data_IF_374011268297
#
_entry.id   IF_374011268297
#
_cell.length_a   1.000
_cell.length_b   1.000
_cell.length_c   1.000
_cell.angle_alpha   90.00
_cell.angle_beta   90.00
_cell.angle_gamma   90.00
#
_symmetry.space_group_name_H-M   'P 1'
#
loop_
_entity.id
_entity.type
_entity.pdbx_description
1 polymer ?
#
# COMPACT_ATOMS: atom_id res chain seq x y z
N UNK A 1 21.44 -7.14 -80.57
CA UNK A 1 21.41 -7.62 -79.49
C UNK A 1 21.77 -7.29 -77.84
N UNK A 2 21.07 -6.10 -77.51
CA UNK A 2 21.15 -5.93 -76.10
C UNK A 2 20.58 -6.60 -75.17
N UNK A 3 21.43 -7.22 -74.09
CA UNK A 3 20.78 -7.55 -72.62
C UNK A 3 20.75 -6.25 -71.84
N UNK A 4 19.40 -6.38 -71.72
CA UNK A 4 18.88 -5.07 -70.62
C UNK A 4 19.24 -6.24 -69.02
N UNK A 5 20.02 -5.95 -68.48
CA UNK A 5 20.53 -5.89 -66.71
C UNK A 5 19.24 -5.41 -66.15
N UNK A 6 18.41 -6.20 -65.61
CA UNK A 6 17.69 -5.69 -64.34
C UNK A 6 18.21 -5.45 -63.06
N UNK A 7 18.47 -4.24 -62.18
CA UNK A 7 18.99 -3.96 -60.73
C UNK A 7 18.00 -4.55 -59.43
N UNK A 8 17.97 -5.34 -59.19
CA UNK A 8 16.79 -5.61 -58.16
C UNK A 8 17.07 -5.15 -56.49
N UNK A 9 16.44 -4.01 -56.19
CA UNK A 9 17.18 -3.16 -54.63
C UNK A 9 16.45 -3.82 -53.89
N UNK A 10 17.18 -4.41 -52.81
CA UNK A 10 16.68 -5.04 -51.85
C UNK A 10 16.68 -3.76 -50.94
N UNK A 11 15.26 -3.40 -50.47
CA UNK A 11 14.58 -2.29 -49.54
C UNK A 11 14.93 -3.10 -47.78
N UNK A 12 16.03 -2.36 -47.23
CA UNK A 12 16.07 -3.62 -45.65
C UNK A 12 15.09 -2.54 -45.12
N UNK A 13 13.82 -3.34 -44.46
CA UNK A 13 12.84 -2.69 -43.27
C UNK A 13 13.74 -2.97 -42.07
N UNK A 14 14.28 -2.09 -41.65
CA UNK A 14 14.51 -1.76 -39.58
C UNK A 14 13.52 -2.10 -39.05
N UNK A 15 13.01 -2.81 -38.79
CA UNK A 15 11.51 -2.92 -37.71
C UNK A 15 12.60 -2.40 -36.33
N UNK A 16 12.13 -1.38 -36.07
CA UNK A 16 12.31 -0.64 -34.41
C UNK A 16 11.40 -1.75 -33.60
N UNK A 17 11.84 -2.10 -32.78
CA UNK A 17 11.09 -2.95 -31.27
C UNK A 17 11.47 -1.49 -30.57
N UNK A 18 10.14 -0.67 -30.39
CA UNK A 18 9.78 -0.02 -29.44
C UNK A 18 10.06 -1.14 -28.08
N UNK A 19 11.00 -1.05 -27.66
CA UNK A 19 10.08 -1.89 -25.55
C UNK A 19 9.59 -0.27 -25.35
N UNK A 20 8.29 -0.54 -25.09
CA UNK A 20 7.69 -0.04 -24.06
C UNK A 20 7.59 -0.70 -22.57
N UNK A 21 8.36 -0.08 -21.98
CA UNK A 21 8.79 -0.71 -20.81
C UNK A 21 7.57 -0.22 -20.43
N UNK A 22 6.34 -0.95 -19.95
CA UNK A 22 5.46 -1.07 -18.85
C UNK A 22 5.93 -1.17 -17.43
N UNK A 23 6.33 0.07 -16.80
CA UNK A 23 6.33 0.00 -15.59
C UNK A 23 4.87 0.05 -14.56
N UNK A 24 5.51 -1.57 -14.11
CA UNK A 24 4.18 -1.95 -13.67
C UNK A 24 4.03 -1.24 -12.56
N UNK A 25 3.08 -0.58 -12.09
CA UNK A 25 2.96 0.10 -11.06
C UNK A 25 2.57 -0.51 -10.08
N UNK A 26 3.23 -0.21 -8.64
CA UNK A 26 3.48 -1.09 -7.30
C UNK A 26 2.34 -1.30 -6.75
N UNK A 27 2.58 -2.57 -6.52
CA UNK A 27 0.90 -2.68 -5.61
C UNK A 27 0.78 -2.06 -4.17
N UNK A 28 -0.33 -2.40 -3.79
CA UNK A 28 -0.71 -1.39 -2.33
C UNK A 28 0.05 -3.00 -1.66
N UNK A 29 0.42 -2.58 -0.01
CA UNK A 29 0.86 -3.45 0.91
C UNK A 29 -0.74 -4.06 1.81
N UNK A 30 -0.72 -2.59 2.13
CA UNK A 30 -2.30 -2.73 2.63
C UNK A 30 -2.97 -1.09 3.21
N UNK A 31 -4.30 -1.23 3.44
CA UNK A 31 -4.69 -0.01 3.46
C UNK A 31 -5.45 -0.43 4.87
N UNK A 32 -5.43 1.21 5.66
CA UNK A 32 -5.65 1.28 6.89
C UNK A 32 -6.73 2.24 7.12
N UNK A 33 -7.89 1.98 7.56
CA UNK A 33 -8.57 2.62 7.84
C UNK A 33 -8.87 2.87 9.31
N UNK A 34 -8.71 4.15 10.16
CA UNK A 34 -8.64 4.54 11.34
C UNK A 34 -9.66 5.35 11.86
N UNK A 35 -10.86 5.03 12.61
CA UNK A 35 -12.12 5.95 13.12
C UNK A 35 -12.08 6.14 14.55
N UNK A 36 -13.03 6.96 14.80
CA UNK A 36 -12.80 7.13 16.72
C UNK A 36 -13.81 8.71 16.76
N UNK A 37 -13.94 8.93 18.07
CA UNK A 37 -14.59 10.01 18.58
C UNK A 37 -13.94 11.33 18.06
N UNK A 38 -12.69 11.58 18.41
CA UNK A 38 -12.10 12.60 18.13
C UNK A 38 -11.91 13.70 16.72
N UNK A 39 -11.71 14.28 16.86
CA UNK A 39 -11.30 15.05 15.42
C UNK A 39 -10.46 14.98 14.44
N UNK A 40 -9.44 14.28 14.50
CA UNK A 40 -8.27 14.02 13.89
C UNK A 40 -8.65 12.32 13.59
N UNK A 41 -9.10 11.21 14.45
CA UNK A 41 -9.51 9.92 14.26
C UNK A 41 -9.63 9.65 13.40
N UNK A 42 -10.08 10.06 12.41
CA UNK A 42 -11.35 9.65 11.15
C UNK A 42 -10.01 9.57 10.23
N UNK A 43 -9.26 8.55 9.49
CA UNK A 43 -7.90 8.49 8.37
C UNK A 43 -8.01 7.57 7.52
N UNK A 44 -7.69 7.86 6.42
CA UNK A 44 -7.68 6.53 5.66
C UNK A 44 -6.16 6.40 4.77
N UNK A 45 -5.51 5.47 5.30
CA UNK A 45 -4.08 5.48 4.58
C UNK A 45 -3.60 4.15 3.37
N UNK A 46 -3.52 4.24 2.77
CA UNK A 46 -2.85 3.52 1.55
C UNK A 46 -1.59 3.20 1.15
N UNK A 47 -0.76 2.36 1.86
CA UNK A 47 0.88 2.11 1.77
C UNK A 47 1.11 1.34 0.63
N UNK A 48 1.61 2.06 -0.26
CA UNK A 48 2.18 1.20 -1.68
C UNK A 48 3.99 0.41 -2.08
N UNK A 49 3.71 -0.37 -1.92
CA UNK A 49 5.04 -1.24 -2.26
C UNK A 49 6.58 -0.68 -2.93
N UNK A 50 6.05 0.95 -3.59
CA UNK A 50 6.77 1.43 -4.26
C UNK A 50 7.45 2.11 -3.42
N UNK A 51 6.97 2.89 -2.18
CA UNK A 51 7.63 3.84 -1.21
C UNK A 51 6.41 4.70 -1.30
N UNK A 52 5.57 4.88 -1.11
CA UNK A 52 4.80 5.80 -0.94
C UNK A 52 2.85 5.75 -0.04
N UNK A 53 2.45 6.68 0.73
CA UNK A 53 1.61 6.86 1.24
C UNK A 53 0.49 7.71 1.13
N UNK A 54 -0.32 6.94 0.75
CA UNK A 54 -1.94 8.12 0.40
C UNK A 54 -2.68 8.25 1.36
N UNK A 55 -2.75 9.74 1.95
CA UNK A 55 -3.16 10.05 3.01
C UNK A 55 -4.92 10.53 2.96
N UNK A 56 -6.05 9.89 3.24
CA UNK A 56 -7.26 10.61 2.90
C UNK A 56 -7.31 10.15 1.49
N UNK A 57 -7.84 10.96 0.51
CA UNK A 57 -8.05 11.44 -0.59
C UNK A 57 -6.94 12.56 -1.30
N UNK A 58 -5.95 12.45 -0.28
CA UNK A 58 -4.36 12.76 -1.02
C UNK A 58 -3.54 12.83 -1.96
N UNK A 59 -2.73 13.37 -2.16
CA UNK A 59 -1.74 13.26 -3.24
C UNK A 59 -0.75 11.86 -2.80
N UNK A 60 0.05 10.80 -3.09
CA UNK A 60 1.04 10.23 -2.67
C UNK A 60 2.46 10.92 -2.07
N UNK A 61 2.64 10.66 -0.47
CA UNK A 61 3.89 11.43 -0.16
C UNK A 61 4.41 10.09 -0.18
N UNK A 62 5.99 10.14 -0.44
CA UNK A 62 6.99 9.62 0.07
C UNK A 62 6.87 8.85 1.49
N UNK A 63 7.13 7.67 1.29
CA UNK A 63 7.54 7.03 3.12
C UNK A 63 8.50 6.96 3.13
N UNK A 64 9.27 7.08 4.50
CA UNK A 64 10.65 7.35 5.04
C UNK A 64 10.76 5.64 4.92
N UNK A 65 12.21 5.22 4.02
CA UNK A 65 12.81 3.88 3.74
C UNK A 65 12.49 3.13 4.95
N UNK A 66 12.96 3.78 6.46
CA UNK A 66 12.42 2.92 7.45
C UNK A 66 11.69 2.49 7.81
N UNK A 67 10.35 3.29 7.62
CA UNK A 67 8.85 2.98 7.56
C UNK A 67 8.59 2.18 6.56
N UNK A 68 8.79 2.73 4.88
CA UNK A 68 8.81 1.08 4.27
C UNK A 68 9.15 0.07 4.58
N UNK A 69 10.16 -0.30 5.46
CA UNK A 69 10.63 -1.70 5.74
C UNK A 69 9.71 -2.32 6.81
N UNK A 70 9.39 -1.46 7.74
CA UNK A 70 8.19 -1.41 8.36
C UNK A 70 6.74 -2.32 8.29
N UNK A 71 6.41 -1.03 6.99
CA UNK A 71 4.86 -1.44 6.52
C UNK A 71 5.16 -2.83 5.60
N UNK A 72 6.35 -3.10 4.95
CA UNK A 72 6.45 -4.68 4.58
C UNK A 72 6.30 -5.65 5.16
N UNK A 73 7.10 -5.74 6.69
CA UNK A 73 7.13 -6.85 7.27
C UNK A 73 5.69 -6.71 8.09
N UNK A 74 4.77 -5.48 8.27
CA UNK A 74 3.52 -5.83 8.98
C UNK A 74 2.60 -6.11 7.82
N UNK A 75 2.99 -6.11 6.34
CA UNK A 75 2.44 -7.05 5.38
C UNK A 75 1.97 -8.53 5.43
N UNK A 76 3.03 -8.70 6.09
CA UNK A 76 3.39 -10.31 5.95
C UNK A 76 3.32 -10.76 7.37
N UNK A 77 3.21 -9.75 8.63
CA UNK A 77 2.66 -10.50 9.80
C UNK A 77 0.87 -10.46 9.91
N UNK A 78 0.53 -9.74 8.86
CA UNK A 78 -0.95 -9.26 8.87
C UNK A 78 -1.79 -10.70 8.25
N UNK A 79 -0.96 -11.64 7.26
CA UNK A 79 -1.41 -12.15 6.18
C UNK A 79 -2.07 -13.20 6.58
N UNK A 80 -1.39 -14.11 7.59
CA UNK A 80 -2.38 -15.15 8.14
C UNK A 80 -4.08 -14.96 8.84
N UNK A 81 -4.03 -13.47 9.70
CA UNK A 81 -4.76 -13.12 10.51
C UNK A 81 -6.15 -12.05 9.24
N UNK A 82 -5.38 -11.78 8.58
CA UNK A 82 -6.42 -11.39 7.36
C UNK A 82 -6.91 -12.22 6.48
N UNK A 83 -6.30 -13.08 5.98
CA UNK A 83 -6.99 -14.46 5.47
C UNK A 83 -8.33 -15.08 6.54
N UNK A 84 -7.94 -15.44 7.68
CA UNK A 84 -9.02 -15.88 8.66
C UNK A 84 -9.96 -14.49 9.14
N UNK A 85 -10.15 -12.83 8.48
CA UNK A 85 -10.85 -12.39 8.65
C UNK A 85 -11.10 -11.48 9.98
N UNK A 86 -9.94 -11.63 11.04
CA UNK A 86 -10.20 -11.55 12.22
C UNK A 86 -10.93 -10.25 12.23
N UNK A 87 -11.81 -10.18 13.25
CA UNK A 87 -12.35 -9.19 13.81
C UNK A 87 -12.41 -8.96 15.48
N UNK A 88 -11.71 -8.06 15.89
CA UNK A 88 -11.50 -8.57 17.05
C UNK A 88 -12.56 -6.78 17.97
N UNK A 89 -14.03 -7.51 19.04
CA UNK A 89 -14.45 -6.16 19.42
C UNK A 89 -13.72 -5.48 20.15
N UNK A 90 -14.14 -4.47 19.94
CA UNK A 90 -14.03 -2.95 21.60
C UNK A 90 -14.19 -3.83 22.92
N UNK A 91 -13.03 -3.48 23.93
CA UNK A 91 -13.56 -3.00 25.31
C UNK A 91 -13.68 -1.98 25.65
N UNK A 92 -13.86 -1.80 26.68
CA UNK A 92 -14.39 -0.72 27.02
C UNK A 92 -13.16 0.57 26.86
N UNK A 93 -13.90 1.33 27.19
CA UNK A 93 -13.16 2.80 26.71
C UNK A 93 -12.58 2.71 25.73
N UNK A 94 -12.64 2.22 24.62
CA UNK A 94 -12.14 1.87 23.51
C UNK A 94 -12.29 3.75 22.44
N UNK A 95 -11.17 4.13 22.33
CA UNK A 95 -11.22 5.70 21.56
C UNK A 95 -10.99 5.62 19.64
N UNK A 96 -10.25 4.29 19.68
CA UNK A 96 -10.05 4.35 18.31
C UNK A 96 -10.13 2.81 17.93
N UNK A 97 -11.06 2.57 16.45
CA UNK A 97 -11.20 1.30 15.95
C UNK A 97 -10.14 1.74 14.43
N UNK A 98 -9.24 0.20 14.09
CA UNK A 98 -8.91 0.17 12.92
C UNK A 98 -9.53 -1.18 12.18
N UNK A 99 -9.71 -0.70 10.80
CA UNK A 99 -10.34 -1.66 9.42
C UNK A 99 -8.73 -1.41 8.84
N UNK A 100 -8.40 -2.71 8.64
CA UNK A 100 -6.87 -2.99 7.91
C UNK A 100 -7.50 -3.71 6.63
N UNK A 101 -7.21 -3.72 5.69
CA UNK A 101 -7.37 -4.62 3.95
C UNK A 101 -5.93 -5.20 3.80
N UNK A 102 -5.62 -6.25 3.19
CA UNK A 102 -4.40 -6.66 2.39
C UNK A 102 -5.21 -7.39 1.36
N UNK A 103 -4.43 -7.71 0.23
CA UNK A 103 -4.45 -8.32 -0.78
C UNK A 103 -4.64 -9.78 -0.15
N UNK A 104 -4.40 -10.35 1.20
CA UNK A 104 -4.85 -12.01 1.50
C UNK A 104 -6.27 -11.45 2.08
N UNK A 105 -6.73 -10.58 2.70
CA UNK A 105 -8.08 -10.32 3.56
C UNK A 105 -8.27 -8.98 4.23
N UNK A 106 -9.01 -9.20 4.96
CA UNK A 106 -9.70 -8.46 6.52
C UNK A 106 -8.89 -7.96 7.61
N UNK A 107 -8.37 -7.60 8.67
CA UNK A 107 -8.54 -7.72 9.83
C UNK A 107 -9.02 -6.13 10.28
N UNK A 108 -10.00 -6.32 11.76
CA UNK A 108 -10.10 -5.30 12.13
C UNK A 108 -10.32 -5.78 13.80
N UNK A 109 -9.69 -4.53 14.42
CA UNK A 109 -9.38 -4.56 15.91
C UNK A 109 -9.77 -2.99 16.61
N UNK A 110 -9.85 -2.78 18.02
CA UNK A 110 -9.83 -1.45 18.42
C UNK A 110 -8.61 -1.16 19.74
N UNK A 111 -8.16 -0.06 20.02
CA UNK A 111 -7.53 0.11 20.61
C UNK A 111 -7.69 -0.39 22.08
N UNK A 112 -8.46 -1.06 22.24
CA UNK A 112 -8.34 -1.53 23.95
C UNK A 112 -9.31 -3.09 23.52
N UNK A 113 -9.18 -3.95 22.15
CA UNK A 113 -9.74 -5.37 22.01
C UNK A 113 -8.59 -6.05 22.72
N UNK A 114 -9.01 -7.19 23.16
CA UNK A 114 -8.58 -7.74 23.75
C UNK A 114 -7.90 -9.30 22.85
N UNK A 115 -6.71 -9.74 23.29
CA UNK A 115 -6.04 -10.69 22.94
C UNK A 115 -5.50 -10.38 21.50
N UNK A 116 -5.32 -9.08 21.21
CA UNK A 116 -4.59 -8.73 19.93
C UNK A 116 -3.18 -9.46 20.05
N UNK A 117 -2.94 -9.76 18.77
CA UNK A 117 -1.69 -10.36 18.12
C UNK A 117 -0.27 -9.43 18.18
N UNK A 118 0.71 -9.09 18.42
CA UNK A 118 1.74 -7.75 18.81
C UNK A 118 1.87 -7.43 17.31
N UNK A 119 1.12 -8.03 16.46
CA UNK A 119 1.31 -7.41 14.79
C UNK A 119 0.21 -6.22 14.93
N UNK A 120 -0.97 -6.45 15.86
CA UNK A 120 -2.34 -5.29 15.52
C UNK A 120 -1.69 -4.16 16.38
N UNK A 121 -0.92 -4.05 17.37
CA UNK A 121 -0.38 -3.23 18.26
C UNK A 121 0.78 -2.45 17.52
N UNK A 122 1.92 -2.90 16.99
CA UNK A 122 2.87 -2.80 15.42
C UNK A 122 2.01 -1.75 14.78
N UNK A 123 0.96 -2.45 13.65
CA UNK A 123 0.41 -1.75 12.95
C UNK A 123 -0.49 -0.20 13.36
N UNK A 124 -0.87 -0.16 14.52
CA UNK A 124 -1.17 1.06 15.46
C UNK A 124 -0.37 2.25 15.62
N UNK A 125 1.00 1.60 16.03
CA UNK A 125 1.45 2.40 16.24
C UNK A 125 2.42 3.34 14.94
N UNK A 126 2.58 2.09 13.75
CA UNK A 126 2.70 2.65 12.79
C UNK A 126 1.61 3.30 11.85
N UNK A 127 0.68 3.57 12.41
CA UNK A 127 -0.53 4.11 11.74
C UNK A 127 -0.67 5.68 12.80
N UNK A 128 -0.22 5.44 13.50
CA UNK A 128 0.20 6.86 14.41
C UNK A 128 1.29 7.69 13.85
N UNK A 129 2.55 7.36 13.97
CA UNK A 129 3.76 7.64 13.32
C UNK A 129 3.46 8.60 11.70
N UNK A 130 3.24 7.64 10.53
CA UNK A 130 2.68 7.76 9.31
C UNK A 130 1.39 8.70 9.74
N UNK A 131 0.80 8.93 10.39
CA UNK A 131 -0.45 10.18 10.17
C UNK A 131 0.25 11.01 10.94
N UNK A 132 1.02 11.34 12.06
CA UNK A 132 1.83 12.38 12.38
C UNK A 132 2.56 13.00 11.68
N UNK A 133 3.74 12.23 11.41
CA UNK A 133 4.78 12.60 10.66
C UNK A 133 5.03 12.65 9.16
N UNK A 134 4.16 12.10 8.15
CA UNK A 134 4.28 12.13 6.68
C UNK A 134 2.89 12.99 6.44
N UNK A 135 1.96 12.32 6.99
CA UNK A 135 0.18 12.91 6.45
C UNK A 135 0.23 14.33 7.48
N UNK A 136 1.01 14.53 8.27
CA UNK A 136 0.90 15.97 8.33
C UNK A 136 -0.22 16.69 8.98
N UNK A 137 -1.23 15.10 10.14
CA UNK A 137 -2.26 15.17 10.70
C UNK A 137 -2.08 15.21 12.11
N UNK A 138 -2.15 16.35 13.17
CA UNK A 138 -1.78 16.36 14.97
C UNK A 138 -3.11 15.07 15.15
N UNK A 139 -2.33 14.91 16.98
CA UNK A 139 -3.37 14.67 17.02
C UNK A 139 -4.35 15.75 18.29
#
# INVERSE_FOLDING_TARGET
MSAARAATAVAATAAGVLLAGCGAESADLFAVQRSGADRNANVRLIVNDGGTVTCNRGKPKALPGKALLQARELARDLEAQAQLSIDLPPASNSILRYVVRTPAGRVAFSDTSAGRPKSFDRLAGFTKDVVEDVCGIAR
#
